data_IF_298977402115
#
_entry.id   IF_298977402115
#
_cell.length_a   1.000
_cell.length_b   1.000
_cell.length_c   1.000
_cell.angle_alpha   90.00
_cell.angle_beta   90.00
_cell.angle_gamma   90.00
#
_symmetry.space_group_name_H-M   'P 1'
#
loop_
_entity.id
_entity.type
_entity.pdbx_description
1 polymer ?
#
# COMPACT_ATOMS: atom_id res chain seq x y z
N UNK A 1 10.78 7.34 -13.09
CA UNK A 1 10.24 8.33 -12.71
C UNK A 1 8.79 8.00 -12.76
N UNK A 2 8.46 8.24 -14.11
CA UNK A 2 6.63 7.61 -14.78
C UNK A 2 6.47 6.37 -14.42
N UNK A 3 7.01 5.45 -14.51
CA UNK A 3 6.63 4.07 -14.59
C UNK A 3 6.37 3.93 -12.71
N UNK A 4 7.25 4.58 -11.84
CA UNK A 4 7.12 4.55 -10.11
C UNK A 4 5.83 5.41 -9.91
N UNK A 5 5.61 6.92 -10.59
CA UNK A 5 4.28 7.64 -10.93
C UNK A 5 3.38 6.70 -10.58
N UNK A 6 3.22 6.26 -11.82
CA UNK A 6 1.86 5.62 -12.42
C UNK A 6 1.69 4.17 -11.85
N UNK A 7 2.33 4.02 -11.02
CA UNK A 7 2.30 2.56 -10.16
C UNK A 7 1.84 3.37 -8.64
N UNK A 8 2.38 4.02 -8.18
CA UNK A 8 1.66 4.67 -6.90
C UNK A 8 0.36 5.40 -6.79
N UNK A 9 -0.15 6.13 -8.32
CA UNK A 9 -1.00 6.81 -8.72
C UNK A 9 -1.86 5.29 -8.59
N UNK A 10 -1.58 4.29 -9.70
CA UNK A 10 -2.72 3.21 -9.64
C UNK A 10 -3.00 2.25 -8.28
N UNK A 11 -1.98 2.64 -7.42
CA UNK A 11 -1.79 1.76 -5.71
C UNK A 11 -2.86 2.53 -4.83
N UNK A 12 -2.77 3.88 -5.20
CA UNK A 12 -3.57 4.99 -4.64
C UNK A 12 -5.41 5.29 -4.88
N UNK A 13 -5.39 4.89 -6.49
CA UNK A 13 -6.73 4.20 -7.19
C UNK A 13 -7.62 3.14 -6.01
N UNK A 14 -6.52 2.24 -6.40
CA UNK A 14 -7.10 0.69 -5.59
C UNK A 14 -7.70 1.15 -4.36
N UNK A 15 -6.36 1.88 -3.09
CA UNK A 15 -6.70 2.05 -1.79
C UNK A 15 -8.13 2.84 -1.46
N UNK A 16 -8.49 3.57 -2.85
CA UNK A 16 -9.82 4.73 -2.57
C UNK A 16 -10.79 3.82 -3.24
N UNK A 17 -10.72 2.96 -3.65
CA UNK A 17 -11.44 1.94 -3.96
C UNK A 17 -11.87 0.70 -2.95
N UNK A 18 -10.59 0.57 -2.06
CA UNK A 18 -10.95 -0.30 -1.26
C UNK A 18 -11.55 0.57 0.32
N UNK A 19 -11.60 1.80 0.27
CA UNK A 19 -12.07 2.54 1.22
C UNK A 19 -13.48 3.01 0.97
N UNK A 20 -14.20 2.68 -0.08
CA UNK A 20 -15.25 2.99 -0.65
C UNK A 20 -16.32 1.69 -0.44
N UNK A 21 -15.57 0.47 -0.76
CA UNK A 21 -16.54 -0.78 -0.23
C UNK A 21 -15.99 -1.38 1.50
N UNK A 22 -15.30 -0.53 2.34
CA UNK A 22 -15.00 -0.64 3.32
C UNK A 22 -16.65 -0.31 4.33
N UNK A 23 -17.29 -1.09 4.86
CA UNK A 23 -17.99 -0.59 5.56
C UNK A 23 -17.75 -0.35 7.44
N UNK A 24 -18.35 0.82 7.76
CA UNK A 24 -17.64 1.02 9.30
C UNK A 24 -18.47 0.62 9.99
N UNK A 25 -18.33 -0.14 11.46
CA UNK A 25 -19.15 0.23 11.82
C UNK A 25 -19.67 -1.44 12.31
N UNK A 26 -18.80 -2.56 11.25
CA UNK A 26 -18.55 -3.95 11.26
C UNK A 26 -17.48 -4.09 12.09
N UNK A 27 -17.98 -4.79 13.09
CA UNK A 27 -16.43 -5.57 14.08
C UNK A 27 -15.86 -6.74 13.31
N UNK A 28 -14.37 -6.57 13.07
CA UNK A 28 -13.71 -7.29 12.96
C UNK A 28 -12.74 -7.23 11.31
N UNK A 29 -12.04 -8.13 11.06
CA UNK A 29 -11.53 -7.34 9.85
C UNK A 29 -12.50 -7.71 8.52
N UNK A 30 -12.46 -6.99 7.33
CA UNK A 30 -12.65 -7.03 6.41
C UNK A 30 -11.48 -7.20 4.66
N UNK A 31 -12.16 -8.15 3.75
CA UNK A 31 -11.51 -8.35 2.73
C UNK A 31 -10.58 -9.24 3.28
N UNK A 32 -10.74 -10.57 3.75
CA UNK A 32 -10.35 -11.27 4.30
C UNK A 32 -9.51 -12.29 3.35
N UNK A 33 -8.66 -12.47 3.20
CA UNK A 33 -8.13 -13.60 2.49
C UNK A 33 -7.43 -14.32 3.29
N UNK A 34 -7.53 -15.81 3.87
CA UNK A 34 -7.39 -16.89 4.16
C UNK A 34 -6.65 -17.95 3.77
N UNK A 35 -5.27 -18.17 3.76
CA UNK A 35 -4.71 -19.33 2.52
C UNK A 35 -3.65 -20.26 3.35
N UNK A 36 -3.91 -21.51 3.96
CA UNK A 36 -3.58 -22.40 4.43
C UNK A 36 -1.93 -22.53 4.14
N UNK A 37 -0.77 -22.16 5.16
CA UNK A 37 0.72 -21.99 4.59
C UNK A 37 1.48 -23.17 5.04
N UNK A 38 1.28 -23.42 6.25
CA UNK A 38 1.83 -24.60 6.49
C UNK A 38 0.94 -25.14 7.57
N UNK A 39 1.00 -26.27 7.58
CA UNK A 39 0.04 -27.68 8.77
C UNK A 39 -1.21 -26.35 9.34
N UNK A 40 -0.64 -26.44 10.44
CA UNK A 40 -1.62 -25.30 11.48
C UNK A 40 -1.87 -24.15 11.02
N UNK A 41 -0.48 -23.51 10.63
CA UNK A 41 -0.45 -21.98 10.57
C UNK A 41 -1.80 -21.69 8.94
N UNK A 42 -1.88 -20.62 9.25
CA UNK A 42 -3.25 -20.06 7.85
C UNK A 42 -2.32 -18.56 8.06
N UNK A 43 -2.35 -18.09 6.63
CA UNK A 43 -1.62 -16.81 6.59
C UNK A 43 -2.72 -16.06 6.41
N UNK A 44 -3.49 -15.35 7.28
CA UNK A 44 -4.49 -14.53 7.21
C UNK A 44 -4.56 -13.17 7.19
N UNK A 45 -4.18 -12.59 5.81
CA UNK A 45 -4.34 -11.25 5.71
C UNK A 45 -5.69 -10.84 5.56
N UNK A 46 -6.47 -9.32 6.25
CA UNK A 46 -7.58 -8.33 6.17
C UNK A 46 -7.17 -7.40 6.22
N UNK A 47 -8.39 -6.52 6.26
CA UNK A 47 -7.58 -4.54 6.85
C UNK A 47 -9.13 -4.49 7.52
N UNK A 48 -8.31 -3.94 8.68
CA UNK A 48 -9.58 -3.60 9.83
C UNK A 48 -9.60 -1.78 9.88
N UNK A 49 -10.20 -1.29 10.63
CA UNK A 49 -10.98 0.18 10.88
C UNK A 49 -9.65 0.85 11.02
N UNK A 50 -8.72 0.78 11.51
CA UNK A 50 -7.79 1.59 11.56
C UNK A 50 -6.60 1.13 10.66
N UNK A 51 -6.30 0.24 9.86
CA UNK A 51 -5.18 -0.73 8.93
C UNK A 51 -6.39 0.14 7.50
N UNK A 52 -7.22 0.03 7.21
CA UNK A 52 -7.81 1.18 6.21
C UNK A 52 -7.33 2.37 6.13
N UNK A 53 -7.60 2.89 6.65
CA UNK A 53 -7.02 4.27 7.33
C UNK A 53 -5.33 4.90 6.66
N UNK A 54 -4.76 3.80 7.90
CA UNK A 54 -2.84 3.64 7.40
C UNK A 54 -2.42 3.51 5.56
N UNK A 55 -3.39 2.26 5.23
CA UNK A 55 -3.34 1.81 4.02
C UNK A 55 -3.83 3.49 2.99
N UNK A 56 -4.72 4.03 3.03
CA UNK A 56 -4.76 5.55 2.13
C UNK A 56 -4.34 6.20 2.08
N UNK A 57 -3.16 6.35 4.08
CA UNK A 57 -2.23 7.49 3.74
C UNK A 57 -1.40 6.61 3.05
N UNK A 58 -0.80 5.90 3.26
CA UNK A 58 0.35 5.20 2.90
C UNK A 58 0.30 5.71 1.60
N UNK A 59 -0.64 4.92 0.60
CA UNK A 59 -0.72 5.49 -0.73
C UNK A 59 -0.80 6.93 -1.50
N UNK A 60 -1.61 7.64 -0.52
CA UNK A 60 -1.48 8.59 -0.85
C UNK A 60 -0.39 9.67 -0.67
N UNK A 61 0.74 9.31 0.28
CA UNK A 61 1.68 10.37 0.74
C UNK A 61 2.91 9.00 -0.59
N UNK A 62 2.80 7.78 -1.20
CA UNK A 62 3.85 7.60 -1.56
C UNK A 62 3.49 8.35 -3.37
N UNK A 63 2.79 8.57 -4.06
CA UNK A 63 3.15 10.07 -5.04
C UNK A 63 3.50 11.00 -4.89
N UNK A 64 3.96 11.61 -3.73
CA UNK A 64 3.90 12.87 -3.31
C UNK A 64 5.72 12.83 -3.07
N UNK A 65 6.17 11.65 -2.31
CA UNK A 65 7.49 11.58 -2.05
C UNK A 65 7.89 11.30 -3.19
N UNK A 66 7.48 10.76 -4.51
CA UNK A 66 8.30 9.97 -5.90
C UNK A 66 8.43 11.57 -6.36
N UNK A 67 7.14 12.28 -6.88
CA UNK A 67 7.26 13.31 -7.06
C UNK A 67 8.42 14.75 -6.60
N UNK A 68 7.62 14.71 -5.21
CA UNK A 68 9.65 15.48 -4.29
C UNK A 68 10.83 14.57 -4.81
N UNK A 69 11.02 13.21 -4.78
CA UNK A 69 12.47 12.87 -5.65
C UNK A 69 12.73 13.19 -6.41
N UNK A 70 12.33 13.40 -7.68
CA UNK A 70 12.82 14.14 -8.47
C UNK A 70 13.47 15.23 -8.90
N UNK A 71 13.48 16.24 -8.26
CA UNK A 71 13.99 17.28 -7.90
C UNK A 71 15.51 17.14 -6.81
N UNK A 72 15.47 16.31 -5.96
CA UNK A 72 15.98 16.10 -4.77
C UNK A 72 17.52 14.77 -5.19
N UNK A 73 17.46 14.18 -5.80
CA UNK A 73 18.12 12.80 -5.86
C UNK A 73 18.56 12.76 -7.22
N UNK A 74 19.87 13.48 -7.50
CA UNK A 74 20.56 13.74 -8.97
C UNK A 74 21.42 11.76 -9.11
N UNK A 75 21.42 11.68 -8.24
CA UNK A 75 22.10 10.17 -8.51
C UNK A 75 21.29 8.58 -8.41
N UNK A 76 21.65 7.67 -9.27
CA UNK A 76 21.22 6.04 -9.09
C UNK A 76 19.21 6.61 -8.51
N UNK A 77 18.44 7.31 -9.75
CA UNK A 77 17.15 7.87 -9.09
C UNK A 77 16.72 6.30 -9.46
N UNK A 78 17.19 5.24 -10.18
CA UNK A 78 16.21 4.27 -10.37
C UNK A 78 16.24 3.14 -9.72
N UNK A 79 17.51 2.78 -8.82
CA UNK A 79 17.51 2.26 -7.69
C UNK A 79 16.81 2.95 -6.41
N UNK A 80 16.64 3.90 -6.48
CA UNK A 80 16.05 4.98 -5.10
C UNK A 80 14.50 4.92 -5.47
N UNK A 81 13.57 4.64 -6.57
CA UNK A 81 12.85 4.56 -6.89
C UNK A 81 12.09 2.93 -6.42
N UNK A 82 12.79 1.91 -7.20
CA UNK A 82 12.56 0.64 -6.81
C UNK A 82 12.74 0.47 -5.29
N UNK A 83 13.45 1.06 -4.51
CA UNK A 83 13.40 0.60 -3.13
C UNK A 83 11.92 1.53 -2.47
N UNK A 84 11.46 2.41 -2.80
CA UNK A 84 10.26 2.96 -2.38
C UNK A 84 8.68 1.99 -2.86
N UNK A 85 9.13 1.93 -3.98
CA UNK A 85 7.95 0.64 -5.00
C UNK A 85 7.95 -0.35 -3.86
N UNK A 86 9.37 -1.39 -3.60
CA UNK A 86 9.20 -2.21 -2.55
C UNK A 86 8.56 -1.65 -0.92
N UNK A 87 9.44 -0.90 -0.49
CA UNK A 87 8.66 -0.07 1.00
C UNK A 87 7.14 0.31 0.47
N UNK A 88 6.67 1.01 -0.52
CA UNK A 88 5.23 0.83 -0.06
C UNK A 88 4.43 -0.48 -0.16
N UNK A 89 5.34 -1.16 -0.80
CA UNK A 89 4.35 -2.66 -0.88
C UNK A 89 4.29 -3.39 0.46
N UNK A 90 5.68 -3.07 1.52
CA UNK A 90 5.62 -3.91 2.85
C UNK A 90 4.49 -3.33 3.54
N UNK A 91 4.69 -1.56 3.45
CA UNK A 91 3.67 -0.83 4.27
C UNK A 91 2.44 -1.39 4.36
N UNK A 92 1.60 -1.57 3.04
CA UNK A 92 0.45 -2.24 2.70
C UNK A 92 0.65 -3.36 3.31
N UNK A 93 1.69 -4.29 2.94
CA UNK A 93 1.19 -5.93 4.00
C UNK A 93 1.36 -5.46 5.34
N UNK A 94 1.94 -4.48 5.93
CA UNK A 94 1.63 -4.50 7.01
C UNK A 94 0.48 -3.74 8.26
N UNK A 95 -0.69 -2.97 7.34
CA UNK A 95 -1.32 -3.08 7.68
C UNK A 95 -2.76 -3.48 7.47
#
# INVERSE_FOLDING_TARGET
>A
LWIALATTLATFALSVIMLRDFVPGMAGFQMLEDIPWFSVVHYRMGVDGISVLFVLLTTFLMPICILASWSSVKTRLADYLIAFLVLETLMIGVF
#
